data_IF_387207366734
#
_entry.id   IF_387207366734
#
_cell.length_a   1.000
_cell.length_b   1.000
_cell.length_c   1.000
_cell.angle_alpha   90.00
_cell.angle_beta   90.00
_cell.angle_gamma   90.00
#
_symmetry.space_group_name_H-M   'P 1'
#
loop_
_entity.id
_entity.type
_entity.pdbx_description
1 polymer ?
#
# COMPACT_ATOMS: atom_id res chain seq x y z
N UNK A 1 -3.58 -0.45 -7.62
CA UNK A 1 -2.36 -0.52 -7.18
C UNK A 1 -1.17 0.32 -6.36
N UNK A 2 -1.10 -0.23 -4.62
CA UNK A 2 -0.23 0.81 -4.47
C UNK A 2 1.46 1.62 -4.77
N UNK A 3 1.56 0.58 -5.98
CA UNK A 3 2.83 1.02 -7.09
C UNK A 3 2.58 2.18 -7.66
N UNK A 4 1.17 1.72 -8.41
CA UNK A 4 1.01 2.33 -9.48
C UNK A 4 0.44 4.07 -8.53
N UNK A 5 -0.04 4.03 -7.68
CA UNK A 5 -0.49 5.57 -6.85
C UNK A 5 0.89 5.93 -6.82
N UNK A 6 1.31 5.33 -6.23
CA UNK A 6 3.01 5.90 -5.80
C UNK A 6 3.77 6.31 -6.81
N UNK A 7 3.72 5.98 -8.23
CA UNK A 7 4.65 6.52 -9.30
C UNK A 7 3.64 7.87 -9.77
N UNK A 8 2.13 8.27 -9.42
CA UNK A 8 1.28 8.88 -9.89
C UNK A 8 2.00 10.00 -9.39
N UNK A 9 2.20 10.10 -8.15
CA UNK A 9 2.12 11.36 -6.73
C UNK A 9 4.01 11.86 -6.97
N UNK A 10 4.94 10.82 -7.89
CA UNK A 10 6.31 11.63 -8.20
C UNK A 10 7.23 11.02 -6.79
N UNK A 11 8.63 11.64 -6.69
CA UNK A 11 9.10 11.95 -5.24
C UNK A 11 9.14 12.79 -4.27
N UNK A 12 7.51 13.62 -4.69
CA UNK A 12 7.92 14.45 -3.67
C UNK A 12 6.39 13.85 -2.90
N UNK A 13 6.54 12.14 -2.80
CA UNK A 13 6.28 11.43 -1.76
C UNK A 13 7.33 10.56 -1.31
N UNK A 14 8.31 11.04 -0.99
CA UNK A 14 9.36 10.31 -0.46
C UNK A 14 9.12 9.09 0.76
N UNK A 15 10.10 8.44 1.04
CA UNK A 15 9.79 8.04 2.28
C UNK A 15 9.70 8.36 3.57
N UNK A 16 9.72 9.86 3.73
CA UNK A 16 9.35 10.58 5.22
C UNK A 16 8.28 10.36 5.56
N UNK A 17 8.10 10.40 7.14
CA UNK A 17 6.81 10.15 8.33
C UNK A 17 5.74 10.76 7.55
N UNK A 18 5.34 11.91 6.27
CA UNK A 18 4.54 12.33 6.00
C UNK A 18 3.50 11.43 4.86
N UNK A 19 3.82 10.29 4.12
CA UNK A 19 3.96 9.21 2.74
C UNK A 19 2.81 7.98 3.38
N UNK A 20 2.90 7.20 3.73
CA UNK A 20 2.51 6.14 3.82
C UNK A 20 0.70 6.35 3.99
N UNK A 21 0.14 7.41 5.12
CA UNK A 21 -1.18 7.35 5.47
C UNK A 21 -1.85 8.10 4.04
N UNK A 22 -1.00 8.50 3.33
CA UNK A 22 -1.26 9.57 1.90
C UNK A 22 -1.72 8.88 0.83
N UNK A 23 -0.70 7.48 0.99
CA UNK A 23 -0.99 6.46 -0.40
C UNK A 23 -2.04 5.79 -0.14
N UNK A 24 -2.64 5.80 1.53
CA UNK A 24 -3.72 5.10 1.63
C UNK A 24 -5.01 5.58 1.30
N UNK A 25 -5.05 7.00 1.61
CA UNK A 25 -5.99 8.00 2.09
C UNK A 25 -6.65 8.12 0.06
N UNK A 26 -5.23 7.97 -0.84
CA UNK A 26 -5.52 8.32 -2.25
C UNK A 26 -6.02 7.06 -2.50
N UNK A 27 -5.79 5.83 -2.39
CA UNK A 27 -6.48 4.02 -2.30
C UNK A 27 -8.35 4.33 -1.83
N UNK A 28 -8.07 4.90 -0.83
CA UNK A 28 -9.33 4.23 -0.28
C UNK A 28 -10.40 5.60 -0.80
N UNK A 29 -9.81 6.79 -1.46
CA UNK A 29 -10.69 7.53 -2.20
C UNK A 29 -11.16 7.30 -3.48
N UNK A 30 -10.17 6.58 -4.28
CA UNK A 30 -10.61 5.78 -5.81
C UNK A 30 -11.19 4.60 -4.94
N UNK A 31 -10.76 3.88 -4.39
CA UNK A 31 -11.70 2.45 -4.41
C UNK A 31 -13.37 2.88 -4.30
N UNK A 32 -13.53 4.04 -3.17
CA UNK A 32 -15.26 4.44 -3.25
C UNK A 32 -15.59 5.18 -4.32
N UNK A 33 -15.02 5.93 -4.83
CA UNK A 33 -15.44 6.42 -6.35
C UNK A 33 -15.53 5.26 -7.39
N UNK A 34 -14.89 4.33 -7.53
CA UNK A 34 -14.97 3.03 -8.34
C UNK A 34 -16.22 2.16 -8.12
N UNK A 35 -16.65 1.91 -6.50
CA UNK A 35 -17.67 1.33 -6.07
C UNK A 35 -18.74 2.05 -6.21
N UNK A 36 -18.86 3.42 -5.86
CA UNK A 36 -20.23 4.33 -5.95
C UNK A 36 -20.20 4.32 -7.60
N UNK A 37 -19.51 3.99 -8.54
CA UNK A 37 -19.88 3.81 -10.33
C UNK A 37 -20.32 2.45 -10.47
N UNK A 38 -20.22 1.57 -9.28
CA UNK A 38 -20.80 0.16 -9.44
C UNK A 38 -19.86 -0.90 -9.78
N UNK A 39 -18.50 -0.71 -9.86
CA UNK A 39 -16.96 -1.05 -9.94
C UNK A 39 -16.76 -2.24 -8.73
N UNK A 40 -16.45 -3.60 -8.61
CA UNK A 40 -16.03 -4.21 -7.69
C UNK A 40 -14.37 -3.75 -7.86
N UNK A 41 -13.78 -3.37 -6.92
CA UNK A 41 -12.56 -2.94 -6.74
C UNK A 41 -11.67 -3.47 -5.70
N UNK A 42 -10.49 -4.26 -5.73
CA UNK A 42 -9.40 -4.72 -5.11
C UNK A 42 -8.29 -4.14 -4.87
N UNK A 43 -7.61 -4.01 -4.58
CA UNK A 43 -6.55 -3.08 -3.39
C UNK A 43 -5.67 -3.94 -3.00
N UNK A 44 -4.71 -3.99 -3.38
CA UNK A 44 -3.17 -4.96 -2.94
C UNK A 44 -2.31 -3.16 -2.85
N UNK A 45 -1.90 -2.98 -1.48
CA UNK A 45 -1.26 -2.08 -0.49
C UNK A 45 -0.49 -1.94 0.43
N UNK A 46 0.85 -1.82 0.47
CA UNK A 46 1.40 -2.13 1.76
C UNK A 46 0.59 -1.24 2.72
N UNK A 47 -0.56 -1.62 4.32
CA UNK A 47 -0.67 -0.88 5.25
C UNK A 47 -0.07 -1.10 6.56
N UNK A 48 1.18 -0.57 5.87
CA UNK A 48 2.54 -0.57 7.22
C UNK A 48 1.67 0.46 8.42
N UNK A 49 1.80 -0.13 10.10
CA UNK A 49 1.31 0.96 10.89
C UNK A 49 -0.51 0.61 11.38
N UNK A 50 -0.55 0.67 12.26
CA UNK A 50 -2.43 0.60 12.75
C UNK A 50 -3.24 1.70 11.84
N UNK A 51 -2.58 2.91 11.87
CA UNK A 51 -3.03 3.94 11.51
C UNK A 51 -3.74 3.89 9.85
N UNK A 52 -2.97 3.50 9.29
CA UNK A 52 -3.43 3.18 8.03
C UNK A 52 -4.70 2.28 7.69
N UNK A 53 -4.31 1.20 8.70
CA UNK A 53 -5.34 0.10 8.86
C UNK A 53 -6.77 0.80 9.37
N UNK A 54 -6.86 1.30 10.39
CA UNK A 54 -7.62 2.32 10.93
C UNK A 54 -8.41 2.98 9.89
N UNK A 55 -7.89 3.60 9.18
CA UNK A 55 -8.25 4.57 8.49
C UNK A 55 -8.78 3.97 7.22
N UNK A 56 -8.49 2.95 6.92
CA UNK A 56 -9.12 2.06 5.85
C UNK A 56 -10.62 1.78 6.32
N UNK A 57 -10.19 1.07 7.30
CA UNK A 57 -11.92 0.34 8.19
C UNK A 57 -12.84 1.39 8.54
N UNK A 58 -12.59 3.08 8.87
CA UNK A 58 -13.71 3.73 8.75
C UNK A 58 -13.91 4.50 7.55
N UNK A 59 -12.89 4.37 6.42
CA UNK A 59 -13.03 5.39 5.02
C UNK A 59 -13.91 4.35 3.86
N UNK A 60 -13.90 2.87 4.17
CA UNK A 60 -14.23 2.29 2.51
C UNK A 60 -15.38 1.71 3.75
N UNK A 61 -16.43 1.78 2.45
CA UNK A 61 -17.68 1.53 2.14
C UNK A 61 -17.91 -0.49 1.68
N UNK A 62 -18.64 -1.14 1.96
CA UNK A 62 -18.45 -2.71 2.27
C UNK A 62 -16.89 -3.13 1.96
N UNK A 63 -16.50 -2.74 2.84
CA UNK A 63 -14.84 -3.47 3.10
C UNK A 63 -14.75 -4.55 3.22
N UNK A 64 -13.87 -5.54 2.55
CA UNK A 64 -13.55 -7.11 2.90
C UNK A 64 -11.85 -7.03 3.16
N UNK A 65 -11.38 -7.38 4.18
CA UNK A 65 -10.10 -7.23 4.43
C UNK A 65 -9.38 -9.07 4.28
N UNK A 66 -8.57 -8.86 3.36
CA UNK A 66 -7.24 -10.37 3.02
C UNK A 66 -5.95 -9.77 3.65
N UNK A 67 -5.89 -10.76 4.89
CA UNK A 67 -4.33 -10.29 5.41
C UNK A 67 -3.46 -11.65 4.54
N UNK A 68 -2.65 -10.91 4.23
CA UNK A 68 -1.58 -12.14 3.58
C UNK A 68 -0.38 -12.18 4.63
N UNK A 69 -0.59 -13.85 4.92
CA UNK A 69 0.55 -13.55 5.63
C UNK A 69 1.52 -14.65 5.08
N UNK A 70 2.76 -13.78 5.04
CA UNK A 70 4.19 -14.33 4.58
C UNK A 70 4.76 -14.04 5.40
N UNK A 71 5.94 -14.80 5.73
CA UNK A 71 7.29 -14.92 6.04
C UNK A 71 8.27 -13.52 5.22
N UNK A 72 9.14 -12.96 5.99
CA UNK A 72 9.79 -11.95 5.68
C UNK A 72 11.09 -13.10 4.94
N UNK A 73 11.15 -14.37 5.22
CA UNK A 73 12.19 -15.21 4.29
C UNK A 73 11.85 -15.59 3.14
N UNK A 74 10.45 -15.81 2.86
CA UNK A 74 9.87 -16.18 1.64
C UNK A 74 9.43 -14.99 1.04
N UNK A 75 9.31 -14.17 1.66
CA UNK A 75 8.91 -12.58 0.99
C UNK A 75 10.48 -11.93 -0.09
N UNK A 76 11.31 -11.74 0.32
CA UNK A 76 12.78 -11.75 0.47
C UNK A 76 13.74 -12.46 -0.76
N UNK A 77 12.96 -14.35 -0.31
CA UNK A 77 13.71 -15.10 -1.55
C UNK A 77 13.18 -14.73 -2.67
N UNK A 78 11.81 -14.65 -2.72
CA UNK A 78 11.23 -13.66 -3.85
C UNK A 78 11.72 -12.72 -4.56
N UNK A 79 11.62 -11.72 -4.25
CA UNK A 79 12.09 -10.34 -4.24
C UNK A 79 11.64 -9.97 -5.73
N UNK A 80 10.65 -10.13 -6.26
CA UNK A 80 10.73 -9.11 -7.82
C UNK A 80 11.47 -8.05 -8.01
N UNK A 81 11.45 -7.44 -6.97
CA UNK A 81 11.76 -5.80 -7.50
C UNK A 81 13.48 -5.67 -7.15
N UNK A 82 13.95 -6.31 -6.29
CA UNK A 82 15.38 -6.58 -5.85
C UNK A 82 15.71 -5.71 -4.69
N UNK A 83 14.17 -5.11 -4.03
CA UNK A 83 13.92 -3.87 -2.73
C UNK A 83 14.51 -4.82 -1.57
N UNK A 84 14.20 -6.42 -1.10
CA UNK A 84 15.02 -7.31 0.00
C UNK A 84 16.54 -7.17 -0.26
N UNK A 85 17.02 -7.11 -1.75
CA UNK A 85 18.65 -7.12 -1.87
C UNK A 85 19.49 -5.98 -1.29
N UNK A 86 18.56 -4.90 -2.50
CA UNK A 86 19.20 -3.58 -1.84
C UNK A 86 19.20 -2.98 -0.30
N UNK A 87 17.81 -3.48 0.67
CA UNK A 87 18.19 -3.40 1.87
C UNK A 87 18.81 -3.65 2.61
N UNK A 88 19.08 -4.80 2.19
CA UNK A 88 20.41 -5.98 2.57
C UNK A 88 21.76 -5.36 2.46
N UNK A 89 21.64 -4.44 1.00
CA UNK A 89 23.57 -4.08 0.91
C UNK A 89 23.25 -2.52 1.54
N UNK A 90 22.18 -2.21 2.03
CA UNK A 90 22.48 -0.53 2.80
C UNK A 90 22.12 0.44 1.35
N UNK A 91 21.95 0.19 0.34
CA UNK A 91 21.44 1.13 -0.23
C UNK A 91 20.04 2.02 -0.39
N UNK A 92 19.35 0.90 0.35
CA UNK A 92 17.63 1.71 0.75
C UNK A 92 17.57 1.16 2.52
N UNK A 93 17.02 2.36 3.24
CA UNK A 93 16.34 2.29 4.37
C UNK A 93 14.86 1.52 4.46
#
# INVERSE_FOLDING_TARGET
>A
DGDEVRGLFGADLGFGADSPLRVVSVLVHLANKAADAGLRVVVAALTAGQDARQYVRENVTNLTIGYVACSVQTCAQRDPKGLYRKAMSGEID
#
